data_IF_156389155124
#
_entry.id   IF_156389155124
#
_cell.length_a   1.000
_cell.length_b   1.000
_cell.length_c   1.000
_cell.angle_alpha   90.00
_cell.angle_beta   90.00
_cell.angle_gamma   90.00
#
_symmetry.space_group_name_H-M   'P 1'
#
loop_
_entity.id
_entity.type
_entity.pdbx_description
1 polymer ?
#
# COMPACT_ATOMS: atom_id res chain seq x y z
N UNK A 1 -26.48 6.88 -9.53
CA UNK A 1 -25.13 6.38 -9.75
C UNK A 1 -24.77 6.07 -8.22
N UNK A 2 -24.38 6.90 -7.47
CA UNK A 2 -24.05 6.53 -6.10
C UNK A 2 -24.62 5.08 -5.65
N UNK A 3 -26.04 5.29 -5.53
CA UNK A 3 -26.61 4.65 -4.64
C UNK A 3 -26.90 2.96 -4.69
N UNK A 4 -25.80 2.81 -5.88
CA UNK A 4 -25.83 1.29 -6.54
C UNK A 4 -24.48 0.82 -6.06
N UNK A 5 -23.26 1.38 -5.80
CA UNK A 5 -22.57 1.96 -5.46
C UNK A 5 -22.19 0.90 -3.57
N UNK A 6 -23.05 1.70 -3.06
CA UNK A 6 -23.66 1.72 -2.00
C UNK A 6 -24.14 0.20 -1.29
N UNK A 7 -25.04 -0.26 -2.34
CA UNK A 7 -25.60 -1.22 -1.69
C UNK A 7 -24.67 -2.78 -1.97
N UNK A 8 -23.71 -2.18 -3.14
CA UNK A 8 -22.53 -3.43 -3.53
C UNK A 8 -21.99 -3.35 -2.14
N UNK A 9 -20.98 -2.32 -1.52
CA UNK A 9 -20.49 -1.99 -0.84
C UNK A 9 -20.92 -2.87 0.69
N UNK A 10 -22.20 -2.75 0.96
CA UNK A 10 -22.59 -3.38 2.29
C UNK A 10 -23.28 -4.71 2.05
N UNK A 11 -23.31 -5.46 0.39
CA UNK A 11 -23.35 -6.79 0.10
C UNK A 11 -22.38 -7.56 0.20
N UNK A 12 -21.05 -6.96 -0.01
CA UNK A 12 -19.49 -7.17 0.45
C UNK A 12 -19.16 -7.58 1.32
N UNK A 13 -19.46 -6.55 2.50
CA UNK A 13 -19.87 -6.30 3.84
C UNK A 13 -19.72 -7.95 4.80
N UNK A 14 -21.09 -7.93 4.13
CA UNK A 14 -21.98 -8.60 4.73
C UNK A 14 -21.98 -10.35 4.55
N UNK A 15 -20.79 -10.53 3.03
CA UNK A 15 -20.30 -11.90 2.97
C UNK A 15 -19.63 -12.37 4.29
N UNK A 16 -19.50 -13.78 4.00
CA UNK A 16 -18.94 -14.66 5.12
C UNK A 16 -16.90 -14.32 4.63
N UNK A 17 -16.36 -15.13 5.59
CA UNK A 17 -14.40 -15.05 4.88
C UNK A 17 -14.72 -15.77 3.73
N UNK A 18 -15.09 -17.37 3.23
CA UNK A 18 -15.09 -17.79 2.46
C UNK A 18 -15.68 -17.43 1.19
N UNK A 19 -16.83 -16.71 1.10
CA UNK A 19 -17.53 -15.99 0.29
C UNK A 19 -16.60 -15.01 0.13
N UNK A 20 -16.09 -13.95 0.34
CA UNK A 20 -14.83 -13.04 0.23
C UNK A 20 -13.96 -13.82 -0.53
N UNK A 21 -13.69 -14.65 -0.32
CA UNK A 21 -11.87 -15.59 -0.97
C UNK A 21 -12.59 -15.95 -2.08
N UNK A 22 -13.57 -16.42 -2.12
CA UNK A 22 -14.11 -17.11 -3.16
C UNK A 22 -14.66 -15.55 -4.55
N UNK A 23 -14.88 -14.91 -3.96
CA UNK A 23 -15.30 -13.34 -4.75
C UNK A 23 -14.09 -13.18 -5.02
N UNK A 24 -12.74 -12.58 -4.43
CA UNK A 24 -11.33 -12.51 -4.75
C UNK A 24 -10.96 -13.21 -5.32
N UNK A 25 -11.20 -14.47 -6.25
CA UNK A 25 -10.44 -15.25 -6.67
C UNK A 25 -11.32 -15.18 -7.71
N UNK A 26 -12.41 -15.08 -8.23
CA UNK A 26 -13.28 -14.76 -9.42
C UNK A 26 -12.45 -13.44 -10.06
N UNK A 27 -12.64 -12.29 -8.88
CA UNK A 27 -12.44 -10.87 -9.88
C UNK A 27 -10.80 -11.12 -10.17
N UNK A 28 -9.80 -11.83 -9.76
CA UNK A 28 -8.74 -12.17 -10.05
C UNK A 28 -8.78 -13.08 -11.34
N UNK A 29 -9.61 -13.80 -11.33
CA UNK A 29 -9.88 -15.05 -12.82
C UNK A 29 -10.20 -14.02 -14.07
N UNK A 30 -11.55 -12.87 -13.77
CA UNK A 30 -11.85 -11.81 -14.50
C UNK A 30 -10.55 -10.87 -15.41
N UNK A 31 -9.58 -10.61 -14.59
CA UNK A 31 -8.47 -10.10 -14.99
C UNK A 31 -8.59 -8.32 -14.13
N UNK A 32 -9.28 -8.25 -13.28
CA UNK A 32 -10.01 -6.77 -12.62
C UNK A 32 -8.27 -6.55 -11.51
N UNK A 33 -7.64 -7.26 -11.33
CA UNK A 33 -6.19 -7.57 -10.66
C UNK A 33 -5.28 -7.88 -11.44
N UNK A 34 -4.64 -6.87 -12.45
CA UNK A 34 -3.22 -7.33 -13.17
C UNK A 34 -1.91 -7.67 -12.00
N UNK A 35 -1.06 -7.20 -12.76
CA UNK A 35 0.44 -6.90 -12.48
C UNK A 35 0.36 -6.50 -11.15
N UNK A 36 -0.76 -5.78 -10.70
CA UNK A 36 -0.80 -5.10 -9.16
C UNK A 36 -1.24 -5.69 -7.92
N UNK A 37 -1.72 -7.45 -8.18
CA UNK A 37 -2.27 -8.11 -7.06
C UNK A 37 -1.24 -8.25 -5.53
N UNK A 38 0.11 -8.25 -6.32
CA UNK A 38 1.07 -7.74 -5.23
C UNK A 38 0.65 -6.65 -4.22
N UNK A 39 0.11 -6.04 -4.42
CA UNK A 39 -0.23 -4.36 -4.00
C UNK A 39 -1.43 -4.72 -2.81
N UNK A 40 -2.09 -5.81 -2.54
CA UNK A 40 -2.95 -6.23 -1.72
C UNK A 40 -2.70 -7.50 -1.00
N UNK A 41 -0.98 -8.29 -1.26
CA UNK A 41 -0.56 -8.93 0.15
C UNK A 41 -0.26 -8.61 1.36
N UNK A 42 -1.03 -9.01 2.09
CA UNK A 42 -0.46 -8.91 3.72
C UNK A 42 0.34 -8.14 4.11
N UNK A 43 1.86 -8.46 3.63
CA UNK A 43 3.25 -8.09 4.07
C UNK A 43 3.58 -6.36 3.18
N UNK A 44 2.49 -6.21 1.95
CA UNK A 44 2.84 -5.21 1.24
C UNK A 44 1.41 -3.98 2.07
N UNK A 45 0.35 -4.60 2.60
CA UNK A 45 -0.66 -3.80 3.36
C UNK A 45 0.22 -3.20 5.22
N UNK A 46 0.66 -3.96 4.97
CA UNK A 46 1.95 -3.87 6.44
C UNK A 46 2.57 -3.01 6.11
N UNK A 47 3.14 -2.66 5.35
CA UNK A 47 4.24 -1.93 5.12
C UNK A 47 3.57 -0.43 4.54
N UNK A 48 3.01 -0.28 4.07
CA UNK A 48 2.04 0.78 3.81
C UNK A 48 1.28 1.23 5.27
N UNK A 49 0.74 0.39 5.93
CA UNK A 49 0.38 0.91 7.22
C UNK A 49 1.48 1.56 8.09
N UNK A 50 2.86 0.95 7.85
CA UNK A 50 3.83 1.63 8.56
C UNK A 50 4.04 2.98 8.55
N UNK A 51 4.57 2.87 6.71
CA UNK A 51 4.44 4.17 6.00
C UNK A 51 3.75 5.69 6.75
N UNK A 52 2.32 5.03 6.70
CA UNK A 52 1.39 6.11 6.96
C UNK A 52 1.71 7.07 8.48
N UNK A 53 1.80 6.02 9.58
CA UNK A 53 2.01 6.12 10.75
C UNK A 53 3.75 6.97 10.71
N UNK A 54 4.49 6.92 9.74
CA UNK A 54 5.64 7.47 9.77
C UNK A 54 5.33 8.71 9.29
N UNK A 55 4.60 9.04 8.35
CA UNK A 55 3.89 10.26 7.59
C UNK A 55 3.24 11.25 8.64
N UNK A 56 2.36 10.13 9.62
CA UNK A 56 1.80 11.21 10.90
C UNK A 56 2.22 11.59 11.64
N UNK A 57 3.52 10.92 12.19
CA UNK A 57 4.82 11.16 13.32
C UNK A 57 5.70 12.24 12.87
N UNK A 58 5.39 12.25 11.57
CA UNK A 58 6.91 13.43 10.78
C UNK A 58 8.03 12.98 10.69
N UNK A 59 8.14 11.27 10.44
CA UNK A 59 9.17 10.68 10.53
C UNK A 59 9.38 10.98 8.85
N UNK A 60 9.53 11.98 8.25
CA UNK A 60 9.98 12.15 6.91
C UNK A 60 10.65 13.00 6.69
N UNK A 61 11.51 12.61 5.89
CA UNK A 61 12.13 13.92 5.54
C UNK A 61 11.44 14.49 4.39
N UNK A 62 11.56 16.13 3.82
CA UNK A 62 10.75 16.80 3.52
C UNK A 62 11.98 17.86 2.67
N UNK A 63 11.73 17.97 1.28
CA UNK A 63 12.55 18.36 0.21
C UNK A 63 11.82 19.52 -0.74
N UNK A 64 12.68 20.49 -1.09
CA UNK A 64 11.77 21.13 -2.32
C UNK A 64 11.73 21.24 -3.35
N UNK A 65 12.30 20.31 -4.01
CA UNK A 65 12.31 19.54 -5.31
C UNK A 65 13.07 18.04 -5.21
N UNK A 66 13.12 17.54 -6.37
CA UNK A 66 13.43 16.18 -6.51
C UNK A 66 14.64 15.85 -6.60
N UNK A 67 15.31 16.98 -6.85
CA UNK A 67 16.94 16.97 -7.08
C UNK A 67 17.82 16.46 -5.76
N UNK A 68 17.14 17.21 -4.66
CA UNK A 68 17.87 17.26 -3.44
C UNK A 68 17.40 15.53 -2.73
N UNK A 69 15.91 15.69 -3.07
CA UNK A 69 15.44 14.00 -2.47
C UNK A 69 16.38 12.93 -3.04
N UNK A 70 17.06 13.12 -4.50
CA UNK A 70 17.47 12.01 -5.12
C UNK A 70 19.23 12.29 -4.51
N UNK A 71 19.90 13.31 -4.36
CA UNK A 71 21.07 13.38 -3.97
C UNK A 71 20.94 12.85 -2.64
N UNK A 72 20.19 13.46 -1.87
CA UNK A 72 20.46 12.47 -0.43
C UNK A 72 20.19 10.76 -0.23
N UNK A 73 19.20 10.90 -1.34
CA UNK A 73 18.93 9.02 -1.59
C UNK A 73 20.59 8.64 -1.46
N UNK A 74 20.95 8.91 -2.80
CA UNK A 74 22.51 8.52 -3.20
C UNK A 74 23.41 8.74 -2.05
N UNK A 75 23.27 10.06 -1.09
CA UNK A 75 24.21 9.59 -0.13
C UNK A 75 24.24 8.63 1.04
N UNK A 76 22.82 8.12 1.62
CA UNK A 76 22.20 6.90 2.48
C UNK A 76 22.85 6.08 1.79
N UNK A 77 22.84 5.55 0.39
CA UNK A 77 23.12 4.64 -0.36
C UNK A 77 24.87 4.53 -0.21
N UNK A 78 25.88 5.56 -0.05
CA UNK A 78 27.21 5.49 0.04
C UNK A 78 27.48 5.68 1.76
N UNK A 79 26.89 5.97 2.26
CA UNK A 79 27.32 5.77 3.86
C UNK A 79 27.40 4.62 4.31
N UNK A 80 28.85 3.87 4.61
CA UNK A 80 29.17 2.89 5.35
C UNK A 80 28.06 2.42 6.05
N UNK A 81 27.78 1.40 6.41
CA UNK A 81 26.73 0.65 7.14
C UNK A 81 27.96 0.44 8.61
N UNK A 82 27.61 1.63 9.59
CA UNK A 82 28.51 1.66 11.00
C UNK A 82 28.75 3.04 11.35
N UNK A 83 27.50 3.04 12.48
CA UNK A 83 28.00 3.49 13.61
C UNK A 83 26.13 4.32 14.36
N UNK A 84 25.83 2.99 14.62
CA UNK A 84 24.79 2.73 15.56
C UNK A 84 25.42 3.31 16.86
N UNK A 85 25.49 3.97 17.40
CA UNK A 85 25.35 4.99 19.04
C UNK A 85 24.51 5.29 19.78
#
# INVERSE_FOLDING_TARGET
MAANLDRLIKEIRDLSAAEKSELARRLDEEAVFDDQSWYWTPQWQAAEKEADEDIAAGRVHRYNNADDAIKFLNEQRERPSGEDQ
#
